data_IF_797368085435
#
_entry.id   IF_797368085435
#
_cell.length_a   1.000
_cell.length_b   1.000
_cell.length_c   1.000
_cell.angle_alpha   90.00
_cell.angle_beta   90.00
_cell.angle_gamma   90.00
#
_symmetry.space_group_name_H-M   'P 1'
#
loop_
_entity.id
_entity.type
_entity.pdbx_description
1 polymer ?
#
# COMPACT_ATOMS: atom_id res chain seq x y z
N UNK A 1 3.87 36.49 10.51
CA UNK A 1 2.19 36.71 9.93
C UNK A 1 2.07 35.11 10.50
N UNK A 2 1.13 35.31 11.16
CA UNK A 2 0.31 33.92 12.15
C UNK A 2 -0.82 33.66 11.26
N UNK A 3 -1.08 32.42 10.80
CA UNK A 3 -2.15 31.90 10.24
C UNK A 3 -2.99 30.87 11.02
N UNK A 4 -4.07 31.24 12.02
CA UNK A 4 -4.50 30.58 13.07
C UNK A 4 -5.87 30.05 12.55
N UNK A 5 -6.50 28.80 12.01
CA UNK A 5 -7.70 28.73 11.66
C UNK A 5 -8.60 28.14 12.76
N UNK A 6 -9.65 28.52 12.98
CA UNK A 6 -10.38 28.07 14.28
C UNK A 6 -11.96 27.30 13.55
N UNK A 7 -11.73 26.16 13.53
CA UNK A 7 -13.02 25.00 13.19
C UNK A 7 -14.13 25.24 14.44
N UNK A 8 -14.84 25.83 14.29
CA UNK A 8 -15.88 25.21 15.65
C UNK A 8 -17.15 24.70 14.61
N UNK A 9 -17.20 23.69 14.97
CA UNK A 9 -18.58 23.33 15.52
C UNK A 9 -18.04 21.38 15.47
N UNK A 10 -18.65 20.90 16.55
CA UNK A 10 -18.01 19.32 17.30
C UNK A 10 -17.08 19.36 18.14
N UNK A 11 -17.42 20.08 19.67
CA UNK A 11 -17.15 19.77 20.80
C UNK A 11 -15.53 19.32 20.62
N UNK A 12 -14.51 20.75 21.02
CA UNK A 12 -13.29 20.99 22.11
C UNK A 12 -12.15 19.53 21.81
N UNK A 13 -11.14 20.49 20.66
CA UNK A 13 -9.52 20.03 21.31
C UNK A 13 -8.77 21.35 20.24
N UNK A 14 -8.21 22.42 20.89
CA UNK A 14 -7.80 23.31 20.30
C UNK A 14 -6.19 22.01 20.88
N UNK A 15 -5.25 21.37 19.63
CA UNK A 15 -3.87 21.58 20.07
C UNK A 15 -3.15 22.40 19.12
N UNK A 16 -2.26 23.28 19.96
CA UNK A 16 -0.83 23.97 19.60
C UNK A 16 0.11 23.06 20.07
N UNK A 17 0.85 22.83 19.38
CA UNK A 17 2.34 22.21 19.60
C UNK A 17 3.25 23.61 19.46
N UNK A 18 4.05 23.52 20.74
CA UNK A 18 4.99 24.66 20.97
C UNK A 18 6.53 24.38 20.40
N UNK A 19 6.90 25.24 19.84
CA UNK A 19 8.17 24.57 19.42
C UNK A 19 9.00 25.16 19.91
N UNK A 20 9.95 25.17 20.68
CA UNK A 20 11.27 25.63 21.37
C UNK A 20 12.11 26.36 20.83
N UNK A 21 12.40 27.43 20.79
CA UNK A 21 13.26 28.69 20.54
C UNK A 21 14.26 29.04 21.33
N UNK A 22 15.34 28.94 21.69
CA UNK A 22 16.31 29.29 22.32
C UNK A 22 16.47 30.16 23.33
N UNK A 23 15.44 31.18 23.30
CA UNK A 23 15.50 32.19 24.08
C UNK A 23 14.56 31.74 25.16
N UNK A 24 15.35 31.75 26.42
CA UNK A 24 14.28 31.34 27.83
C UNK A 24 13.09 32.21 28.10
N UNK A 25 12.21 32.05 27.82
CA UNK A 25 11.07 32.45 28.51
C UNK A 25 9.97 31.55 29.17
N UNK A 26 9.67 31.12 30.54
CA UNK A 26 8.48 30.30 30.84
C UNK A 26 7.41 31.18 31.05
N UNK A 27 6.69 30.44 30.12
CA UNK A 27 4.95 30.88 29.99
C UNK A 27 4.20 29.90 31.05
N UNK A 28 3.32 30.28 32.07
CA UNK A 28 2.32 29.47 32.93
C UNK A 28 0.79 29.35 32.38
N UNK A 29 0.86 28.25 31.94
CA UNK A 29 -0.87 27.82 31.07
C UNK A 29 -1.74 27.44 32.97
N UNK A 30 -2.27 27.80 32.89
CA UNK A 30 -3.56 27.35 33.84
C UNK A 30 -4.70 27.18 33.09
N UNK A 31 -5.17 25.55 33.58
CA UNK A 31 -6.33 24.72 32.64
C UNK A 31 -7.27 25.11 33.67
N UNK A 32 -8.51 25.94 33.22
CA UNK A 32 -9.85 26.01 34.26
C UNK A 32 -10.79 24.98 33.55
N UNK A 33 -11.11 24.46 34.66
CA UNK A 33 -11.67 23.17 34.37
C UNK A 33 -13.64 23.49 35.00
N UNK A 34 -14.08 23.53 33.92
CA UNK A 34 -15.88 23.78 34.59
C UNK A 34 -16.57 22.72 34.65
N UNK A 35 -16.74 21.90 35.92
CA UNK A 35 -17.32 20.76 36.06
C UNK A 35 -18.87 20.83 35.99
N UNK A 36 -19.75 20.87 35.36
CA UNK A 36 -21.15 20.64 35.22
C UNK A 36 -21.67 19.85 34.57
N UNK A 37 -22.07 18.73 35.38
CA UNK A 37 -22.60 17.55 34.85
C UNK A 37 -23.57 17.63 33.63
N UNK A 38 -23.25 15.98 32.55
CA UNK A 38 -24.40 15.49 32.29
C UNK A 38 -24.43 14.34 32.44
N UNK A 39 -24.47 13.65 33.51
CA UNK A 39 -24.31 12.41 34.38
C UNK A 39 -24.80 11.32 32.82
N UNK A 40 -24.57 10.64 32.17
CA UNK A 40 -24.34 9.57 30.82
C UNK A 40 -23.95 8.61 31.38
N UNK A 41 -24.89 7.65 31.08
CA UNK A 41 -24.35 6.30 31.75
C UNK A 41 -23.09 5.62 31.09
N UNK A 42 -22.32 4.58 32.04
CA UNK A 42 -21.03 4.37 31.40
C UNK A 42 -21.58 3.10 30.60
N UNK A 43 -22.75 1.92 30.37
CA UNK A 43 -23.09 0.94 30.00
C UNK A 43 -23.01 0.99 28.34
N UNK A 44 -23.15 2.35 27.49
CA UNK A 44 -23.64 2.38 26.33
C UNK A 44 -21.86 2.46 25.41
N UNK A 45 -20.79 2.95 26.07
CA UNK A 45 -19.40 3.26 25.47
C UNK A 45 -18.66 2.16 25.21
N UNK A 46 -19.18 0.94 25.61
CA UNK A 46 -18.31 -0.33 24.97
C UNK A 46 -18.46 -0.93 23.92
N UNK A 47 -19.72 -0.78 23.56
CA UNK A 47 -20.28 -1.25 22.26
C UNK A 47 -19.94 -0.91 21.10
N UNK A 48 -20.01 0.27 21.16
CA UNK A 48 -19.90 1.79 20.01
C UNK A 48 -18.69 1.80 19.35
N UNK A 49 -17.50 2.13 20.10
CA UNK A 49 -15.90 1.59 20.38
C UNK A 49 -15.54 0.67 19.66
N UNK A 50 -16.01 -0.71 19.95
CA UNK A 50 -15.85 -2.08 19.92
C UNK A 50 -16.06 -1.94 18.22
N UNK A 51 -17.74 -1.87 17.81
CA UNK A 51 -17.65 -1.69 16.62
C UNK A 51 -16.79 -0.87 15.40
N UNK A 52 -16.81 0.06 15.81
CA UNK A 52 -15.91 0.76 14.92
C UNK A 52 -14.38 0.61 14.55
N UNK A 53 -13.92 -0.15 16.12
CA UNK A 53 -12.00 -0.57 16.11
C UNK A 53 -12.25 -1.98 15.10
N UNK A 54 -13.55 -2.96 15.19
CA UNK A 54 -13.55 -4.03 14.28
C UNK A 54 -13.68 -3.97 12.56
N UNK A 55 -14.57 -2.64 12.89
CA UNK A 55 -14.88 -2.26 11.49
C UNK A 55 -13.56 -1.73 10.66
N UNK A 56 -12.61 -0.90 11.17
CA UNK A 56 -11.20 -0.42 10.90
C UNK A 56 -10.25 -1.02 10.52
N UNK A 57 -10.24 -2.07 11.42
CA UNK A 57 -9.34 -3.52 11.13
C UNK A 57 -9.84 -4.24 10.24
N UNK A 58 -11.49 -4.55 9.70
CA UNK A 58 -11.44 -5.47 8.85
C UNK A 58 -11.49 -4.57 7.25
N UNK A 59 -11.75 -3.21 7.63
CA UNK A 59 -10.82 -2.35 5.87
C UNK A 59 -9.66 -2.09 6.09
N UNK A 60 -8.81 -2.15 6.85
CA UNK A 60 -7.46 -2.40 6.98
C UNK A 60 -7.04 -3.76 6.49
N UNK A 61 -7.11 -4.75 6.46
CA UNK A 61 -7.37 -6.46 6.21
C UNK A 61 -7.37 -6.14 5.12
N UNK A 62 -8.70 -5.56 4.32
CA UNK A 62 -9.40 -5.70 2.70
C UNK A 62 -8.60 -5.27 1.65
N UNK A 63 -7.64 -3.72 2.40
CA UNK A 63 -6.72 -3.34 1.32
C UNK A 63 -5.37 -3.71 1.04
N UNK A 64 -5.28 -4.89 1.78
CA UNK A 64 -3.57 -6.05 2.24
C UNK A 64 -3.49 -6.93 0.88
N UNK A 65 -4.79 -6.97 0.00
CA UNK A 65 -4.80 -7.40 -1.18
C UNK A 65 -3.58 -6.79 -2.21
N UNK A 66 -2.24 -7.47 -2.16
CA UNK A 66 -1.47 -6.47 -3.14
C UNK A 66 -1.98 -7.31 -4.51
N UNK A 67 -2.29 -6.17 -5.65
CA UNK A 67 -2.09 -6.49 -6.84
C UNK A 67 -0.74 -6.19 -7.28
N UNK A 68 -0.45 -6.46 -8.88
CA UNK A 68 0.49 -6.36 -9.05
C UNK A 68 1.24 -4.70 -8.82
N UNK A 69 3.00 -5.07 -8.19
CA UNK A 69 3.86 -3.85 -7.63
C UNK A 69 3.86 -3.23 -8.52
N UNK A 70 3.83 -1.67 -8.20
CA UNK A 70 4.09 -0.48 -8.99
C UNK A 70 5.20 0.37 -8.13
N UNK A 71 6.63 0.77 -8.44
CA UNK A 71 7.18 1.42 -7.77
C UNK A 71 8.04 2.60 -8.54
N UNK A 72 8.22 4.06 -7.57
CA UNK A 72 9.08 4.92 -8.75
C UNK A 72 10.59 4.85 -8.22
N UNK A 73 11.58 4.84 -8.42
CA UNK A 73 13.14 4.96 -8.24
C UNK A 73 13.12 6.07 -9.05
N UNK A 74 13.38 7.53 -7.63
CA UNK A 74 13.73 8.63 -8.09
C UNK A 74 15.52 8.76 -8.84
N UNK A 75 15.58 9.69 -9.87
CA UNK A 75 17.08 10.33 -10.36
C UNK A 75 17.91 10.11 -9.24
N UNK A 76 18.98 9.55 -10.42
CA UNK A 76 20.33 8.93 -9.46
C UNK A 76 21.22 10.73 -9.61
N UNK A 77 20.96 11.40 -8.77
CA UNK A 77 22.41 12.19 -8.92
C UNK A 77 23.22 12.48 -9.39
N UNK A 78 24.21 11.09 -9.24
CA UNK A 78 25.43 10.67 -9.60
C UNK A 78 24.99 10.23 -11.39
N UNK A 79 24.19 10.04 -11.80
CA UNK A 79 24.23 9.97 -13.01
C UNK A 79 23.04 10.85 -13.58
N UNK A 80 23.29 12.09 -13.94
CA UNK A 80 22.07 12.71 -14.21
C UNK A 80 21.54 12.68 -16.01
N UNK A 81 20.03 12.22 -15.56
CA UNK A 81 19.23 11.92 -17.16
C UNK A 81 20.01 10.72 -17.53
N UNK A 82 20.07 9.47 -16.81
CA UNK A 82 20.61 8.52 -16.75
C UNK A 82 19.55 7.62 -16.22
N UNK A 83 18.91 6.60 -16.58
CA UNK A 83 18.59 5.05 -15.65
C UNK A 83 19.13 4.26 -15.48
N UNK A 84 19.66 3.81 -14.01
CA UNK A 84 20.13 2.51 -13.91
C UNK A 84 19.57 2.27 -12.64
N UNK A 85 19.77 1.01 -13.19
CA UNK A 85 18.93 -0.21 -12.79
C UNK A 85 19.62 -1.62 -12.67
N UNK A 86 20.22 -1.71 -11.19
CA UNK A 86 20.80 -2.73 -10.67
C UNK A 86 22.54 -2.86 -11.63
N UNK A 87 23.09 -1.50 -11.95
CA UNK A 87 23.90 -1.30 -12.90
C UNK A 87 24.14 -1.14 -13.98
N UNK A 88 22.88 -1.60 -14.68
CA UNK A 88 22.64 -1.86 -16.05
C UNK A 88 21.63 -0.10 -16.71
N UNK A 89 22.44 0.39 -17.75
CA UNK A 89 21.80 1.57 -18.26
C UNK A 89 20.42 0.86 -18.97
N UNK A 90 19.57 1.42 -18.49
CA UNK A 90 18.07 1.18 -19.30
C UNK A 90 17.93 2.24 -20.70
N UNK A 91 17.42 2.21 -21.80
CA UNK A 91 16.85 2.64 -22.55
C UNK A 91 15.59 3.66 -22.38
N UNK A 92 15.95 5.21 -23.02
CA UNK A 92 14.85 5.90 -22.62
C UNK A 92 13.39 4.86 -23.09
N UNK A 93 12.37 5.19 -22.52
CA UNK A 93 10.78 4.63 -22.47
C UNK A 93 10.64 2.86 -21.87
N UNK A 94 10.32 2.45 -22.20
CA UNK A 94 10.00 1.06 -21.98
C UNK A 94 10.58 -0.26 -21.72
N UNK A 95 10.95 -1.04 -21.08
CA UNK A 95 12.34 -2.09 -20.66
C UNK A 95 11.21 -2.99 -20.21
N UNK A 96 10.92 -4.11 -21.56
CA UNK A 96 10.43 -5.51 -21.16
C UNK A 96 11.72 -6.64 -20.64
N UNK A 97 11.24 -7.96 -20.57
CA UNK A 97 12.04 -8.96 -20.67
C UNK A 97 13.07 -9.18 -19.38
N UNK A 98 12.92 -8.02 -18.26
CA UNK A 98 13.82 -7.72 -17.43
C UNK A 98 13.53 -8.79 -16.28
N UNK A 99 14.31 -9.36 -15.78
CA UNK A 99 14.12 -10.54 -14.86
C UNK A 99 14.22 -10.15 -13.21
N UNK A 100 13.91 -10.41 -12.54
CA UNK A 100 12.27 -11.31 -12.74
C UNK A 100 11.27 -10.54 -13.42
N UNK A 101 10.25 -11.89 -14.02
CA UNK A 101 8.90 -11.09 -14.82
C UNK A 101 8.28 -9.46 -14.54
N UNK A 102 8.95 -8.30 -15.02
CA UNK A 102 8.81 -7.21 -14.56
C UNK A 102 8.84 -5.94 -15.96
N UNK A 103 8.40 -4.71 -16.06
CA UNK A 103 8.70 -3.66 -16.87
C UNK A 103 9.17 -2.46 -16.04
N UNK A 104 10.73 -1.98 -16.87
CA UNK A 104 10.81 -0.38 -16.39
C UNK A 104 10.80 -0.04 -17.58
N UNK A 105 10.44 1.53 -16.91
CA UNK A 105 10.18 2.23 -17.79
C UNK A 105 11.23 3.63 -17.64
N UNK A 106 11.99 3.97 -18.09
CA UNK A 106 12.98 4.87 -17.83
C UNK A 106 12.44 6.64 -18.40
N UNK A 107 12.47 7.37 -17.70
CA UNK A 107 11.24 8.52 -18.06
C UNK A 107 13.21 9.49 -18.58
N UNK A 108 12.68 10.61 -18.73
CA UNK A 108 13.84 11.82 -19.39
C UNK A 108 14.24 12.21 -18.20
N UNK A 109 13.54 12.01 -16.95
CA UNK A 109 14.44 12.81 -15.92
C UNK A 109 15.24 11.97 -14.97
N UNK A 110 15.54 10.97 -15.72
CA UNK A 110 16.13 9.35 -14.88
C UNK A 110 15.43 9.01 -13.95
N UNK A 111 14.56 8.98 -13.82
CA UNK A 111 13.17 8.07 -12.83
C UNK A 111 13.24 6.93 -13.65
N UNK A 112 12.77 6.27 -12.50
CA UNK A 112 12.34 4.49 -13.41
C UNK A 112 11.08 3.80 -12.73
N UNK A 113 10.31 4.08 -13.28
CA UNK A 113 8.88 3.46 -12.87
C UNK A 113 9.08 1.66 -13.18
N UNK A 114 9.02 1.06 -12.11
CA UNK A 114 8.85 -0.57 -12.14
C UNK A 114 7.52 -0.93 -11.77
N UNK A 115 7.38 -2.05 -12.77
CA UNK A 115 5.65 -2.35 -12.37
C UNK A 115 6.23 -4.67 -12.65
N UNK A 116 5.45 -5.04 -11.66
CA UNK A 116 5.32 -6.35 -11.99
C UNK A 116 4.76 -7.52 -10.98
N UNK A 117 4.29 -8.43 -10.88
CA UNK A 117 3.01 -9.30 -10.90
C UNK A 117 3.29 -9.56 -9.14
N UNK A 118 2.12 -9.69 -8.89
CA UNK A 118 2.00 -9.95 -7.43
C UNK A 118 2.15 -11.35 -7.02
N UNK A 119 2.15 -11.79 -5.98
CA UNK A 119 2.36 -13.14 -5.43
C UNK A 119 1.15 -14.06 -4.87
N UNK A 120 0.09 -14.40 -5.66
CA UNK A 120 -1.09 -14.21 -4.92
C UNK A 120 -0.18 -16.13 -4.48
N UNK A 121 -0.88 -16.54 -3.28
CA UNK A 121 -1.13 -17.96 -2.58
C UNK A 121 -3.05 -18.06 -2.28
N UNK A 122 -2.79 -19.33 -2.89
CA UNK A 122 -3.66 -20.46 -2.67
C UNK A 122 -3.73 -21.42 -1.51
N UNK A 123 -4.89 -21.92 -0.31
CA UNK A 123 -4.24 -22.91 0.57
C UNK A 123 -4.52 -23.97 -0.29
N UNK A 124 -3.51 -25.27 0.02
CA UNK A 124 -3.79 -26.51 -0.69
C UNK A 124 -3.72 -26.52 -2.12
N UNK A 125 -2.82 -25.68 -2.39
CA UNK A 125 -2.17 -25.42 -3.72
C UNK A 125 -1.22 -25.12 -3.67
N UNK A 126 0.04 -25.17 -5.41
CA UNK A 126 1.05 -24.98 -5.33
C UNK A 126 1.74 -23.28 -5.29
N UNK A 127 3.34 -22.93 -5.53
CA UNK A 127 3.23 -21.78 -5.46
C UNK A 127 2.59 -20.87 -7.07
N UNK A 128 2.41 -21.78 -7.51
CA UNK A 128 1.46 -21.41 -9.37
C UNK A 128 3.06 -21.76 -10.82
N UNK A 129 2.56 -21.52 -11.28
CA UNK A 129 3.59 -22.02 -12.27
C UNK A 129 4.05 -21.15 -13.77
N UNK A 130 4.52 -20.48 -14.11
CA UNK A 130 4.25 -19.59 -14.78
C UNK A 130 3.96 -20.25 -16.24
N UNK A 131 2.66 -19.56 -16.69
CA UNK A 131 1.79 -19.90 -18.15
C UNK A 131 2.92 -19.39 -19.36
N UNK A 132 3.42 -18.22 -18.96
CA UNK A 132 4.09 -17.57 -20.16
C UNK A 132 5.27 -17.08 -19.82
N UNK A 133 6.61 -18.25 -19.38
CA UNK A 133 7.47 -17.43 -18.72
C UNK A 133 8.94 -16.60 -19.53
N UNK A 134 8.26 -16.97 -20.83
CA UNK A 134 9.23 -15.99 -21.67
C UNK A 134 8.64 -14.50 -22.35
N UNK A 135 7.27 -14.14 -22.09
CA UNK A 135 7.19 -13.42 -22.53
C UNK A 135 6.83 -12.23 -22.00
N UNK A 136 7.02 -11.21 -22.56
CA UNK A 136 6.52 -9.46 -21.82
C UNK A 136 5.91 -9.30 -20.59
N UNK A 137 6.11 -8.55 -19.83
CA UNK A 137 4.78 -8.11 -18.62
C UNK A 137 3.48 -7.23 -19.58
N UNK A 138 2.79 -7.71 -19.29
CA UNK A 138 2.18 -8.29 -17.57
C UNK A 138 1.68 -10.04 -18.46
N UNK A 139 2.10 -10.67 -19.28
CA UNK A 139 1.58 -11.60 -20.23
C UNK A 139 2.62 -12.70 -18.90
N UNK A 140 3.82 -12.50 -18.30
CA UNK A 140 4.54 -13.43 -18.38
C UNK A 140 3.71 -13.21 -16.29
N UNK A 141 2.97 -12.93 -16.28
CA UNK A 141 2.66 -13.15 -14.96
C UNK A 141 1.22 -13.63 -14.37
N UNK A 142 1.11 -14.51 -15.61
CA UNK A 142 0.02 -15.32 -16.09
C UNK A 142 0.40 -16.77 -15.33
N UNK A 143 -0.03 -17.17 -14.11
CA UNK A 143 0.43 -18.32 -13.17
C UNK A 143 -0.82 -19.65 -13.53
N UNK A 144 -0.56 -20.73 -13.63
CA UNK A 144 -1.51 -22.00 -13.46
C UNK A 144 -1.39 -22.63 -11.54
N UNK A 145 -1.90 -22.74 -10.77
CA UNK A 145 -2.45 -23.38 -9.50
C UNK A 145 -2.62 -24.63 -9.66
N UNK A 146 -2.05 -25.75 -8.89
CA UNK A 146 -2.20 -26.92 -8.94
C UNK A 146 -2.91 -26.93 -7.66
N UNK A 147 -3.72 -27.43 -7.40
CA UNK A 147 -4.50 -27.69 -5.98
C UNK A 147 -5.09 -29.73 -5.83
N UNK A 148 -4.47 -29.60 -4.33
CA UNK A 148 -4.68 -31.04 -3.74
C UNK A 148 -6.00 -30.76 -2.77
N UNK A 149 -6.79 -31.65 -3.26
CA UNK A 149 -8.45 -31.84 -2.15
C UNK A 149 -8.66 -33.44 -1.50
N UNK A 150 -8.37 -32.91 -0.38
CA UNK A 150 -8.69 -34.99 0.06
C UNK A 150 -9.62 -35.72 -0.58
N UNK A 151 -9.28 -36.65 -0.89
CA UNK A 151 -10.38 -38.06 -2.00
C UNK A 151 -10.44 -37.49 -3.38
N UNK A 152 -9.83 -36.51 -3.65
CA UNK A 152 -10.12 -35.90 -4.98
C UNK A 152 -9.11 -35.72 -6.41
N UNK A 153 -9.72 -36.00 -7.32
CA UNK A 153 -8.49 -35.74 -8.17
C UNK A 153 -7.95 -34.59 -8.15
N UNK A 154 -6.51 -33.61 -8.53
CA UNK A 154 -5.88 -32.42 -8.70
C UNK A 154 -6.92 -31.38 -9.41
N UNK A 155 -7.13 -30.64 -9.04
CA UNK A 155 -7.66 -28.83 -9.51
C UNK A 155 -7.23 -27.81 -9.90
N UNK A 156 -6.88 -27.23 -10.73
CA UNK A 156 -6.03 -26.37 -11.65
C UNK A 156 -7.20 -25.01 -11.68
N UNK A 157 -6.12 -23.88 -10.87
CA UNK A 157 -6.60 -22.48 -11.16
C UNK A 157 -5.83 -21.59 -11.79
N UNK A 158 -5.82 -20.90 -13.15
CA UNK A 158 -5.02 -19.70 -13.87
C UNK A 158 -5.57 -18.78 -13.24
N UNK A 159 -4.47 -17.84 -12.95
CA UNK A 159 -4.29 -16.54 -12.13
C UNK A 159 -3.39 -15.33 -12.89
N UNK A 160 -4.05 -14.42 -13.24
CA UNK A 160 -3.61 -13.22 -13.50
C UNK A 160 -2.76 -12.92 -12.13
N UNK A 161 -1.58 -12.82 -11.91
CA UNK A 161 -0.78 -12.09 -10.91
C UNK A 161 -0.24 -10.55 -11.15
N UNK A 162 -0.45 -9.98 -12.37
CA UNK A 162 0.27 -8.42 -12.71
C UNK A 162 -1.83 -7.70 -12.68
N UNK A 163 -3.35 -8.47 -12.54
CA UNK A 163 -4.22 -7.62 -12.19
C UNK A 163 -5.28 -8.26 -11.18
N UNK A 164 -4.80 -9.43 -10.28
CA UNK A 164 -5.02 -10.24 -9.15
C UNK A 164 -6.43 -10.84 -9.77
N UNK A 165 -7.03 -11.03 -10.61
CA UNK A 165 -7.65 -12.01 -11.38
C UNK A 165 -7.57 -13.16 -11.34
N UNK A 166 -9.10 -14.04 -11.69
CA UNK A 166 -8.91 -15.09 -12.04
C UNK A 166 -8.94 -15.58 -13.80
N UNK A 167 -8.10 -16.17 -14.52
CA UNK A 167 -7.90 -16.29 -16.02
C UNK A 167 -9.42 -17.26 -16.44
N UNK A 168 -10.54 -16.95 -16.77
CA UNK A 168 -11.76 -17.53 -17.44
C UNK A 168 -10.93 -18.34 -18.80
N UNK A 169 -10.99 -19.08 -19.00
CA UNK A 169 -10.54 -19.87 -20.29
C UNK A 169 -12.48 -20.24 -20.86
N UNK A 170 -12.71 -20.08 -22.12
CA UNK A 170 -13.73 -20.37 -22.54
C UNK A 170 -13.63 -21.00 -23.75
#
# INVERSE_FOLDING_TARGET
MWLCHCGAEYGIYALCTEQTSPIGVRIRVSAAWNTNAFAMSPERYGNFGYGITVVLLLVLYSLAQVTGYSGLIPPDEANPGKCIYRGDTLQLGVNNGISPCQRLTCHEDGSILIEGCGKPRFVDCNRGERINPGEPFPDCCKLRFKCKKPGAAPDYIDWDAATNARIVRN
#
